data_IF_108041488339
#
_entry.id   IF_108041488339
#
_cell.length_a   1.000
_cell.length_b   1.000
_cell.length_c   1.000
_cell.angle_alpha   90.00
_cell.angle_beta   90.00
_cell.angle_gamma   90.00
#
_symmetry.space_group_name_H-M   'P 1'
#
loop_
_entity.id
_entity.type
_entity.pdbx_description
1 polymer ?
#
# COMPACT_ATOMS: atom_id res chain seq x y z
N UNK A 1 -31.75 6.38 -18.12
CA UNK A 1 -30.16 5.99 -19.19
C UNK A 1 -28.82 6.14 -17.91
N UNK A 2 -28.31 4.90 -18.01
CA UNK A 2 -27.23 5.21 -16.74
C UNK A 2 -27.10 5.41 -15.72
N UNK A 3 -27.49 5.40 -14.80
CA UNK A 3 -26.90 5.16 -13.39
C UNK A 3 -25.82 4.22 -13.59
N UNK A 4 -24.39 5.14 -13.54
CA UNK A 4 -22.88 4.33 -13.25
C UNK A 4 -22.37 5.42 -12.24
N UNK A 5 -23.19 5.78 -10.89
CA UNK A 5 -22.91 6.38 -9.87
C UNK A 5 -22.63 5.29 -8.81
N UNK A 6 -22.15 3.67 -9.18
CA UNK A 6 -22.36 2.38 -8.13
C UNK A 6 -21.44 1.64 -8.82
N UNK A 7 -20.40 1.71 -8.73
CA UNK A 7 -19.28 0.60 -8.47
C UNK A 7 -18.30 1.38 -7.06
N UNK A 8 -18.26 0.84 -6.18
CA UNK A 8 -17.14 1.30 -5.11
C UNK A 8 -16.14 0.54 -5.86
N UNK A 9 -14.81 1.47 -5.90
CA UNK A 9 -13.33 1.06 -6.46
C UNK A 9 -12.81 -0.23 -5.61
N UNK A 10 -13.70 -1.00 -4.87
CA UNK A 10 -13.64 -2.38 -4.50
C UNK A 10 -12.26 -3.42 -5.02
N UNK A 11 -12.22 -3.05 -6.48
CA UNK A 11 -10.98 -3.43 -6.94
C UNK A 11 -9.87 -2.44 -7.17
N UNK A 12 -10.36 -0.96 -7.00
CA UNK A 12 -9.36 -0.05 -7.53
C UNK A 12 -8.35 0.70 -6.12
N UNK A 13 -8.42 0.08 -5.20
CA UNK A 13 -7.71 0.89 -4.15
C UNK A 13 -7.66 -0.54 -3.15
N UNK A 14 -7.45 -1.84 -2.94
CA UNK A 14 -6.56 -2.29 -1.81
C UNK A 14 -4.98 -2.35 -1.71
N UNK A 15 -4.27 -2.63 -3.10
CA UNK A 15 -2.73 -2.34 -2.70
C UNK A 15 -2.51 -1.06 -2.09
N UNK A 16 -2.98 0.31 -2.63
CA UNK A 16 -2.21 1.63 -1.99
C UNK A 16 -2.68 1.88 -0.11
N UNK A 17 -3.81 1.22 0.04
CA UNK A 17 -4.15 1.36 1.72
C UNK A 17 -3.13 0.37 2.56
N UNK A 18 -2.79 -0.78 1.63
CA UNK A 18 -2.24 -1.95 2.43
C UNK A 18 -0.34 -1.83 2.39
N UNK A 19 0.02 -0.88 1.35
CA UNK A 19 0.90 -0.49 1.15
C UNK A 19 1.66 0.96 2.21
N UNK A 20 0.12 1.19 2.59
CA UNK A 20 0.48 2.51 3.57
C UNK A 20 0.50 2.20 5.31
N UNK A 21 -0.44 1.07 5.52
CA UNK A 21 -0.84 0.18 6.69
C UNK A 21 0.63 -0.09 6.76
N UNK A 22 1.15 -0.87 5.96
CA UNK A 22 2.45 -1.80 6.19
C UNK A 22 3.35 -0.53 6.74
N UNK A 23 3.96 0.52 5.68
CA UNK A 23 4.77 1.75 6.56
C UNK A 23 4.71 2.16 7.61
N UNK A 24 3.45 2.36 7.79
CA UNK A 24 2.59 2.69 9.49
C UNK A 24 3.22 2.21 10.59
N UNK A 25 2.50 0.22 10.16
CA UNK A 25 3.01 -0.50 11.24
C UNK A 25 4.74 -0.36 11.26
N UNK A 26 5.16 -0.62 10.26
CA UNK A 26 6.70 -0.68 10.16
C UNK A 26 7.51 0.74 11.03
N UNK A 27 6.54 1.84 10.65
CA UNK A 27 6.68 3.71 11.57
C UNK A 27 6.62 3.13 13.22
N UNK A 28 5.55 2.65 13.76
CA UNK A 28 5.05 2.58 14.95
C UNK A 28 5.98 1.48 15.73
N UNK A 29 6.39 0.83 15.07
CA UNK A 29 7.52 -0.80 15.67
C UNK A 29 8.99 0.43 15.70
N UNK A 30 9.38 0.84 14.64
CA UNK A 30 10.84 1.69 15.07
C UNK A 30 10.27 2.74 16.28
N UNK A 31 9.59 3.36 16.46
CA UNK A 31 9.19 4.07 17.74
C UNK A 31 9.18 3.50 19.06
N UNK A 32 8.21 2.19 18.86
CA UNK A 32 8.58 1.50 20.02
C UNK A 32 9.76 1.18 20.45
N UNK A 33 10.62 0.62 19.79
CA UNK A 33 12.31 0.12 19.77
C UNK A 33 12.87 1.22 20.15
N UNK A 34 12.79 2.11 20.14
CA UNK A 34 13.40 3.59 20.13
C UNK A 34 13.37 4.01 21.67
N UNK A 35 11.72 3.79 22.20
CA UNK A 35 11.85 4.08 23.50
C UNK A 35 11.79 2.87 24.85
N UNK A 36 11.57 1.80 24.06
CA UNK A 36 12.00 0.07 24.91
C UNK A 36 13.41 -0.36 24.48
N UNK A 37 14.31 0.90 23.99
CA UNK A 37 15.86 0.37 23.92
C UNK A 37 16.54 -0.84 24.97
N UNK A 38 16.05 -0.62 26.16
CA UNK A 38 16.97 -1.25 27.24
C UNK A 38 16.01 -2.52 26.81
N UNK A 39 15.41 -3.70 26.44
CA UNK A 39 14.79 -4.64 26.51
C UNK A 39 14.84 -5.42 24.52
N UNK A 40 15.20 -4.62 23.68
CA UNK A 40 15.27 -5.55 22.60
C UNK A 40 16.84 -5.63 22.03
N UNK A 41 17.66 -4.40 22.03
CA UNK A 41 18.96 -4.22 21.71
C UNK A 41 18.84 -3.61 20.06
N UNK A 42 19.88 -3.61 19.63
CA UNK A 42 19.94 -2.94 18.39
C UNK A 42 19.63 -4.11 17.27
N UNK A 43 19.73 -4.98 17.17
CA UNK A 43 19.09 -5.97 16.13
C UNK A 43 17.69 -5.89 16.24
N UNK A 44 17.09 -5.46 16.90
CA UNK A 44 15.37 -5.55 17.00
C UNK A 44 14.92 -4.40 16.11
N UNK A 45 15.06 -3.34 15.58
CA UNK A 45 15.08 -2.19 15.19
C UNK A 45 15.20 -2.29 13.42
N UNK A 46 15.98 -3.91 12.93
CA UNK A 46 16.33 -3.72 11.54
C UNK A 46 14.64 -4.52 10.52
N UNK A 47 14.03 -5.08 11.60
CA UNK A 47 13.11 -5.68 10.55
C UNK A 47 12.39 -4.54 10.56
N UNK A 48 11.81 -3.54 11.12
CA UNK A 48 10.98 -2.35 11.05
C UNK A 48 11.83 -1.56 10.32
N UNK A 49 12.88 -1.42 9.91
CA UNK A 49 13.47 -0.76 8.72
C UNK A 49 13.10 -0.92 7.49
N UNK A 50 13.25 -2.66 7.78
CA UNK A 50 12.62 -3.25 6.30
C UNK A 50 11.06 -2.70 5.74
N UNK A 51 10.44 -3.22 7.11
CA UNK A 51 9.01 -3.18 6.64
C UNK A 51 8.81 -1.64 6.58
N UNK A 52 9.29 -0.22 6.51
CA UNK A 52 9.00 1.00 6.83
C UNK A 52 9.70 1.00 5.13
N UNK A 53 10.81 0.46 4.77
CA UNK A 53 10.90 0.89 3.42
C UNK A 53 10.51 -0.07 2.12
N UNK A 54 9.81 -0.92 2.69
CA UNK A 54 8.81 -1.55 1.35
C UNK A 54 7.80 -1.47 1.55
N UNK A 55 7.32 -0.66 2.15
CA UNK A 55 5.72 0.24 2.33
C UNK A 55 5.46 1.18 1.37
N UNK A 56 6.76 2.36 1.11
CA UNK A 56 6.40 3.11 -0.22
C UNK A 56 6.29 2.30 -2.13
N UNK A 57 7.19 2.17 -2.00
CA UNK A 57 7.66 1.22 -3.22
C UNK A 57 5.91 0.04 -3.61
N UNK A 58 6.07 -0.42 -1.91
CA UNK A 58 4.88 -1.35 -2.48
C UNK A 58 3.59 -0.51 -3.24
N UNK A 59 3.47 0.37 -2.30
CA UNK A 59 2.15 1.41 -2.80
C UNK A 59 2.37 1.98 -4.31
N UNK A 60 3.39 2.19 -4.44
CA UNK A 60 3.79 2.93 -6.13
C UNK A 60 3.75 1.89 -7.15
N UNK A 61 3.91 0.48 -6.71
CA UNK A 61 3.69 -0.67 -7.73
C UNK A 61 2.08 -1.22 -7.87
N UNK A 62 1.38 -0.73 -6.66
CA UNK A 62 0.02 -0.98 -6.75
C UNK A 62 -0.67 0.30 -7.22
N UNK A 63 -0.57 1.37 -7.93
CA UNK A 63 -0.60 2.44 -8.16
C UNK A 63 -0.45 2.40 -9.93
N UNK A 64 0.58 1.66 -10.43
CA UNK A 64 0.80 1.62 -12.11
C UNK A 64 -0.15 0.53 -12.11
N UNK A 65 -0.16 -0.64 -11.17
CA UNK A 65 -0.90 -1.97 -11.87
C UNK A 65 -2.20 -1.61 -11.98
N UNK A 66 -2.60 -0.53 -10.71
CA UNK A 66 -4.73 -0.13 -11.05
C UNK A 66 -4.50 0.87 -12.44
N UNK A 67 -3.47 1.64 -12.54
CA UNK A 67 -3.42 2.42 -13.88
C UNK A 67 -3.41 1.90 -14.81
N UNK A 68 -2.72 0.34 -15.04
CA UNK A 68 -3.08 -0.35 -16.80
C UNK A 68 -3.85 -0.47 -16.52
N UNK A 69 -4.57 -1.29 -15.63
CA UNK A 69 -5.74 -1.95 -15.55
C UNK A 69 -6.92 -0.76 -16.00
N UNK A 70 -7.29 0.44 -15.52
CA UNK A 70 -7.70 1.19 -16.10
C UNK A 70 -7.67 1.65 -17.08
N UNK A 71 -6.61 1.80 -18.11
CA UNK A 71 -6.65 1.41 -19.39
C UNK A 71 -7.30 0.70 -20.41
N UNK A 72 -7.01 -0.56 -19.98
CA UNK A 72 -7.40 -2.38 -20.56
C UNK A 72 -9.18 -2.11 -20.66
N UNK A 73 -9.43 -1.48 -19.13
CA UNK A 73 -11.13 -1.27 -18.95
C UNK A 73 -11.42 -0.40 -19.87
N UNK A 74 -10.81 1.10 -20.36
CA UNK A 74 -11.04 1.75 -21.60
C UNK A 74 -11.04 0.95 -22.84
N UNK A 75 -10.21 0.19 -23.41
CA UNK A 75 -10.04 -0.39 -24.79
C UNK A 75 -11.08 -1.07 -24.26
N UNK A 76 -11.37 -2.08 -23.30
CA UNK A 76 -12.65 -2.98 -23.59
C UNK A 76 -14.18 -2.20 -23.58
N UNK A 77 -14.21 -1.03 -22.84
CA UNK A 77 -15.35 0.07 -23.36
C UNK A 77 -15.40 0.46 -24.69
N UNK A 78 -14.35 0.79 -25.35
CA UNK A 78 -14.17 1.61 -26.70
C UNK A 78 -14.59 0.08 -27.56
N UNK A 79 -14.19 -1.01 -27.36
CA UNK A 79 -14.74 -2.06 -28.29
C UNK A 79 -15.65 -3.18 -28.20
N UNK A 80 -16.63 -1.74 -27.42
CA UNK A 80 -18.00 -2.73 -27.28
C UNK A 80 -19.28 -1.82 -27.65
#
# INVERSE_FOLDING_TARGET
MNEKGKIPCTRCRMGVPIGITIALIGLIGIITSSLFYEHVGVFGLIPFIGLFLIGPPFARMASLVNGAHARIDKLEESLK
#
